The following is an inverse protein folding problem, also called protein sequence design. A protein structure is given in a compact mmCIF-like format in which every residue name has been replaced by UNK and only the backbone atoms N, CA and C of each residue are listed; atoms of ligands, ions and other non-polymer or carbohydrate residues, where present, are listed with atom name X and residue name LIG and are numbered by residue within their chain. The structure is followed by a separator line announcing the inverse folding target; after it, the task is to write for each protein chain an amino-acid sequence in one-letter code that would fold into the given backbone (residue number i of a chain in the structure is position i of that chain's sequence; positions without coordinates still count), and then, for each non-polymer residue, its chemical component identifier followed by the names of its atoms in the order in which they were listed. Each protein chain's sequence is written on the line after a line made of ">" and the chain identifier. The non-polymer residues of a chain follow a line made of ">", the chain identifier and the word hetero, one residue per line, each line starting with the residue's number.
data_IF_851695646502
#
_entry.id   IF_851695646502
#
_cell.length_a   1.000
_cell.length_b   1.000
_cell.length_c   1.000
_cell.angle_alpha   90.00
_cell.angle_beta   90.00
_cell.angle_gamma   90.00
#
_symmetry.space_group_name_H-M   'P 1'
#
loop_
_entity.id
_entity.type
_entity.pdbx_description
1 polymer ?
#
# COMPACT_ATOMS: atom_id res chain seq x y z
N UNK A 1 1.65 18.30 -24.42
CA UNK A 1 0.50 18.45 -23.51
C UNK A 1 -0.10 17.57 -22.50
N UNK A 2 0.25 17.14 -21.03
CA UNK A 2 -0.20 15.90 -20.75
C UNK A 2 -1.62 16.08 -19.97
N UNK A 3 -2.97 15.34 -20.28
CA UNK A 3 -3.90 15.55 -19.65
C UNK A 3 -3.59 15.25 -18.43
N UNK A 4 -3.72 15.81 -17.31
CA UNK A 4 -3.60 15.50 -15.87
C UNK A 4 -4.96 15.19 -15.37
N UNK A 5 -5.11 13.78 -15.41
CA UNK A 5 -6.61 13.84 -14.53
C UNK A 5 -7.18 14.97 -13.49
N UNK A 6 -8.57 15.34 -13.41
CA UNK A 6 -8.86 16.17 -12.72
C UNK A 6 -9.66 15.24 -11.15
N UNK A 7 -8.56 14.32 -10.95
CA UNK A 7 -9.36 13.61 -9.94
C UNK A 7 -9.34 14.44 -8.46
N UNK A 8 -9.83 15.07 -7.80
CA UNK A 8 -10.12 15.57 -6.57
C UNK A 8 -10.43 14.34 -5.79
N UNK A 9 -8.72 14.45 -5.08
CA UNK A 9 -8.50 13.98 -4.44
C UNK A 9 -10.01 13.49 -3.32
N UNK A 10 -10.80 12.41 -2.95
CA UNK A 10 -11.78 12.93 -2.19
C UNK A 10 -11.02 12.98 -0.49
N UNK A 11 -9.85 12.71 -0.50
CA UNK A 11 -9.30 12.08 0.83
C UNK A 11 -8.44 14.12 1.64
N UNK A 12 -9.04 14.22 2.24
CA UNK A 12 -8.12 15.62 2.90
C UNK A 12 -7.22 15.76 2.88
N UNK A 13 -6.45 16.49 2.23
CA UNK A 13 -4.63 16.70 2.73
C UNK A 13 -4.02 16.79 4.33
N UNK A 14 -4.91 17.15 5.07
CA UNK A 14 -4.58 16.75 6.60
C UNK A 14 -4.93 15.30 7.05
N UNK A 15 -5.52 14.26 6.03
CA UNK A 15 -5.65 13.09 5.94
C UNK A 15 -4.66 11.88 5.68
N UNK A 16 -3.42 12.54 4.79
CA UNK A 16 -2.58 11.84 4.42
C UNK A 16 -1.51 12.65 4.85
N UNK A 17 -0.72 11.72 5.94
CA UNK A 17 -0.35 11.66 6.98
C UNK A 17 1.78 12.12 6.26
N UNK A 18 1.77 13.09 5.63
CA UNK A 18 2.72 13.11 4.58
C UNK A 18 3.88 13.97 5.80
N UNK A 19 3.39 14.19 7.11
CA UNK A 19 4.64 15.58 7.76
C UNK A 19 5.19 14.35 8.36
N UNK A 20 5.45 13.34 9.18
CA UNK A 20 5.57 12.52 10.32
C UNK A 20 6.15 11.03 10.17
N UNK A 21 7.12 10.50 10.38
CA UNK A 21 8.71 10.30 10.13
C UNK A 21 8.75 9.48 8.89
N UNK A 22 8.87 10.45 7.50
CA UNK A 22 9.46 9.35 6.27
C UNK A 22 10.48 8.50 6.72
N UNK A 23 10.23 7.40 6.20
CA UNK A 23 11.73 6.04 6.00
C UNK A 23 13.03 7.06 5.51
N UNK A 24 14.14 6.74 5.48
CA UNK A 24 14.95 7.69 4.62
C UNK A 24 15.02 7.66 3.23
N UNK A 25 14.12 6.62 2.85
CA UNK A 25 13.60 7.09 1.26
C UNK A 25 12.38 8.13 0.99
N UNK A 26 11.36 8.97 2.58
CA UNK A 26 10.26 9.23 1.72
C UNK A 26 8.79 8.70 1.95
N UNK A 27 9.07 7.55 1.90
CA UNK A 27 7.68 6.92 1.61
C UNK A 27 6.47 6.63 2.53
N UNK A 28 5.27 6.88 2.19
CA UNK A 28 4.09 6.98 3.16
C UNK A 28 4.10 6.06 4.07
N UNK A 29 3.65 5.82 5.59
CA UNK A 29 3.70 4.61 6.54
C UNK A 29 2.72 4.42 6.44
N UNK A 30 0.96 5.61 6.54
CA UNK A 30 -0.25 5.53 6.78
C UNK A 30 -1.23 6.33 6.29
N UNK A 31 -2.25 6.10 5.39
CA UNK A 31 -3.56 6.82 4.92
C UNK A 31 -4.40 7.14 6.43
N UNK A 32 -4.49 8.41 6.90
CA UNK A 32 -5.51 8.16 7.56
C UNK A 32 -6.92 8.93 6.95
N UNK A 33 -8.01 7.95 7.21
CA UNK A 33 -9.38 8.79 6.40
C UNK A 33 -10.50 9.01 7.82
N UNK A 34 -9.75 9.08 8.97
CA UNK A 34 -10.72 9.48 10.02
C UNK A 34 -11.17 8.24 10.33
N UNK A 35 -11.76 8.65 12.10
CA UNK A 35 -13.22 7.70 12.64
C UNK A 35 -12.63 6.41 12.59
N UNK A 36 -11.07 6.01 12.58
CA UNK A 36 -10.46 4.61 12.66
C UNK A 36 -9.90 4.18 11.53
N UNK A 37 -10.50 4.50 10.18
CA UNK A 37 -9.98 4.09 9.16
C UNK A 37 -8.89 4.42 8.70
N UNK A 38 -8.01 3.46 8.35
CA UNK A 38 -6.70 3.64 8.07
C UNK A 38 -6.00 2.63 7.16
N UNK A 39 -4.96 2.80 6.45
CA UNK A 39 -4.57 1.99 5.37
C UNK A 39 -3.04 2.65 6.25
N UNK A 40 -2.01 1.13 6.85
CA UNK A 40 -0.63 1.13 7.25
C UNK A 40 0.24 0.25 6.04
N UNK A 41 1.38 1.16 5.93
CA UNK A 41 2.57 0.38 5.45
C UNK A 41 3.85 0.13 5.97
N UNK A 42 4.03 -1.14 6.02
CA UNK A 42 5.30 -1.58 6.06
C UNK A 42 6.60 -1.90 4.55
N UNK A 43 7.51 -1.30 5.25
CA UNK A 43 8.45 -1.20 3.70
C UNK A 43 9.61 -2.05 4.55
N UNK A 44 11.13 -2.65 3.88
CA UNK A 44 12.46 -2.90 3.59
C UNK A 44 13.01 -1.75 4.08
N UNK A 45 14.05 -1.75 4.38
CA UNK A 45 15.60 -1.21 4.48
C UNK A 45 15.53 -0.73 2.98
N UNK A 46 15.42 -1.26 1.89
CA UNK A 46 15.30 -0.50 0.51
C UNK A 46 14.13 0.37 -0.02
N UNK A 47 13.03 -0.20 1.01
CA UNK A 47 11.88 0.29 0.36
C UNK A 47 10.91 -0.40 -0.49
N UNK A 48 11.25 -1.64 -0.50
CA UNK A 48 10.10 -3.27 -1.33
C UNK A 48 8.76 -3.04 0.46
N UNK A 49 7.83 -3.15 -0.45
CA UNK A 49 7.08 -3.38 0.34
C UNK A 49 7.02 -4.70 1.36
N UNK A 50 6.66 -4.43 2.32
CA UNK A 50 6.51 -5.97 3.22
C UNK A 50 4.90 -6.32 3.62
N UNK A 51 3.88 -5.42 4.05
CA UNK A 51 2.85 -5.20 4.44
C UNK A 51 1.57 -4.04 4.02
N UNK A 52 0.87 -4.45 3.72
CA UNK A 52 -0.34 -3.83 3.96
C UNK A 52 -1.56 -3.87 5.03
N UNK A 53 -2.28 -3.02 6.08
CA UNK A 53 -2.82 -3.70 6.88
C UNK A 53 -3.64 -2.51 6.94
N UNK A 54 -5.53 -2.57 6.22
CA UNK A 54 -6.37 -1.73 6.32
C UNK A 54 -7.25 -1.70 7.29
N UNK A 55 -7.68 -0.76 7.86
CA UNK A 55 -9.08 -0.61 8.57
C UNK A 55 -9.95 -0.04 8.98
N UNK A 56 -11.26 -0.65 9.07
CA UNK A 56 -12.19 -0.22 9.14
C UNK A 56 -12.80 0.15 10.52
N UNK A 57 -13.12 1.31 10.97
CA UNK A 57 -13.39 1.37 12.16
C UNK A 57 -12.93 1.09 13.22
N UNK A 58 -11.37 0.98 12.94
CA UNK A 58 -10.34 0.64 13.71
C UNK A 58 -10.07 -1.32 13.84
N UNK A 59 -11.02 -1.40 13.28
CA UNK A 59 -10.76 -3.57 13.13
C UNK A 59 -10.04 -3.89 11.83
N UNK A 60 -9.04 -4.25 12.01
CA UNK A 60 -8.09 -5.33 10.77
C UNK A 60 -9.02 -5.78 9.90
N UNK A 61 -9.61 -5.28 8.91
CA UNK A 61 -10.31 -6.29 7.86
C UNK A 61 -10.06 -6.46 6.84
N UNK A 62 -8.55 -6.15 6.58
CA UNK A 62 -6.90 -6.79 5.57
C UNK A 62 -5.54 -6.67 5.90
N UNK A 63 -5.18 -8.06 6.03
CA UNK A 63 -3.80 -7.84 6.17
C UNK A 63 -3.46 -8.30 4.27
N UNK A 64 -2.36 -7.35 3.97
CA UNK A 64 -1.55 -8.26 2.80
C UNK A 64 -0.25 -8.01 2.95
N UNK A 65 0.64 -9.42 2.46
CA UNK A 65 2.08 -9.57 3.41
C UNK A 65 2.19 -9.57 1.47
N UNK A 66 3.82 -9.22 1.52
CA UNK A 66 4.40 -8.85 -0.23
C UNK A 66 5.97 -10.11 0.37
N UNK A 67 5.93 -11.33 -0.48
CA UNK A 67 7.12 -11.97 0.12
C UNK A 67 7.49 -12.40 -1.21
N UNK A 68 8.63 -11.26 -1.43
CA UNK A 68 9.41 -11.52 -2.77
C UNK A 68 8.59 -12.56 -4.19
N UNK A 69 7.38 -11.15 -4.39
CA UNK A 69 6.70 -12.01 -5.57
C UNK A 69 5.57 -12.78 -5.04
N UNK A 70 5.31 -12.95 -4.13
CA UNK A 70 4.24 -13.88 -3.34
C UNK A 70 2.92 -12.95 -2.84
N UNK A 71 1.55 -12.14 -3.01
CA UNK A 71 1.13 -11.81 -2.45
C UNK A 71 -0.10 -12.64 -1.41
N UNK A 72 0.15 -12.30 -0.07
CA UNK A 72 -0.59 -13.02 0.37
C UNK A 72 -1.52 -11.89 1.08
N UNK A 73 -2.96 -12.53 0.61
CA UNK A 73 -4.31 -12.01 1.57
C UNK A 73 -4.99 -12.37 2.84
N UNK A 74 -5.03 -12.20 3.83
CA UNK A 74 -5.21 -12.77 5.12
C UNK A 74 -4.67 -14.27 5.44
N UNK A 75 -3.19 -14.73 4.59
CA UNK A 75 -2.76 -15.53 4.69
C UNK A 75 -3.43 -16.44 4.09
N UNK A 76 -3.82 -16.20 2.78
CA UNK A 76 -4.46 -16.98 1.51
C UNK A 76 -3.68 -16.39 0.40
N UNK A 77 -2.65 -17.52 -0.79
CA UNK A 77 -2.31 -16.88 -1.59
C UNK A 77 -3.14 -15.89 -2.82
N UNK A 78 -3.16 -14.78 -3.32
CA UNK A 78 -4.04 -14.07 -3.79
C UNK A 78 -3.28 -13.83 -5.00
N UNK A 79 -1.90 -13.75 -5.55
CA UNK A 79 -1.20 -13.63 -6.74
C UNK A 79 0.74 -14.09 -6.46
N UNK A 80 1.13 -14.17 -8.04
CA UNK A 80 2.21 -14.49 -8.01
C UNK A 80 2.72 -13.39 -8.73
N UNK A 81 3.77 -12.55 -8.55
CA UNK A 81 4.52 -11.70 -9.91
C UNK A 81 5.31 -12.60 -10.51
N UNK A 82 5.54 -12.69 -11.57
CA UNK A 82 6.25 -13.28 -12.48
C UNK A 82 7.10 -12.02 -13.52
N UNK A 83 8.64 -12.08 -13.46
CA UNK A 83 9.21 -11.20 -14.13
C UNK A 83 9.57 -11.81 -15.51
N UNK A 84 9.13 -11.55 -16.66
CA UNK A 84 8.60 -11.46 -17.61
C UNK A 84 9.62 -10.56 -18.95
N UNK A 85 10.59 -10.65 -19.48
CA UNK A 85 11.15 -9.77 -21.02
C UNK A 85 10.86 -8.57 -19.80
N UNK A 86 11.44 -8.40 -18.94
CA UNK A 86 11.80 -7.17 -17.85
C UNK A 86 10.51 -6.43 -17.66
N UNK A 87 9.83 -6.51 -17.47
CA UNK A 87 8.19 -6.31 -16.73
C UNK A 87 7.11 -7.63 -15.73
N UNK A 88 6.97 -7.25 -14.70
CA UNK A 88 6.30 -7.66 -13.78
C UNK A 88 4.94 -8.01 -14.14
N UNK A 89 4.74 -9.37 -14.49
CA UNK A 89 3.33 -9.95 -14.31
C UNK A 89 2.43 -10.32 -13.67
N UNK A 90 1.63 -9.69 -13.45
CA UNK A 90 0.80 -10.06 -11.63
C UNK A 90 -0.36 -11.43 -12.36
N UNK A 91 -0.03 -12.72 -11.55
CA UNK A 91 -0.74 -14.18 -11.58
C UNK A 91 -1.90 -13.68 -10.42
N UNK A 92 -2.85 -14.20 -10.96
CA UNK A 92 -3.69 -14.17 -9.32
C UNK A 92 -4.32 -15.58 -9.56
N UNK A 93 -3.86 -16.17 -8.63
CA UNK A 93 -4.72 -17.43 -8.09
C UNK A 93 -6.08 -17.83 -7.80
#
# INVERSE_FOLDING_TARGET
>A
MSTQSTGTSSIPPSHINLEAPHNHLNLPTKFDFGTGNTIELLYDGLGNKLRKTVKTSGIVTLTQDYLHGIELKNNTVEAELLYLHGHQVKLIS
#
